data_IF_861963362878
#
_entry.id   IF_861963362878
#
_cell.length_a   1.000
_cell.length_b   1.000
_cell.length_c   1.000
_cell.angle_alpha   90.00
_cell.angle_beta   90.00
_cell.angle_gamma   90.00
#
_symmetry.space_group_name_H-M   'P 1'
#
loop_
_entity.id
_entity.type
_entity.pdbx_description
1 polymer ?
#
# COMPACT_ATOMS: atom_id res chain seq x y z
N UNK A 1 31.94 -2.94 16.65
CA UNK A 1 30.88 -3.62 15.31
C UNK A 1 30.63 -2.83 14.22
N UNK A 2 31.11 -2.60 13.16
CA UNK A 2 30.84 -1.62 12.06
C UNK A 2 29.27 -2.05 11.76
N UNK A 3 28.39 -0.42 11.63
CA UNK A 3 27.06 -0.92 10.92
C UNK A 3 26.82 -1.82 9.78
N UNK A 4 27.62 -1.86 9.14
CA UNK A 4 27.08 -2.72 8.11
C UNK A 4 27.40 -4.25 8.38
N UNK A 5 28.03 -4.55 9.53
CA UNK A 5 28.14 -5.82 9.80
C UNK A 5 27.02 -6.26 11.01
N UNK A 6 26.51 -4.80 11.53
CA UNK A 6 25.02 -5.72 12.04
C UNK A 6 24.30 -5.90 11.52
N UNK A 7 24.11 -5.12 10.39
CA UNK A 7 22.48 -4.97 9.22
C UNK A 7 22.94 -6.50 8.03
N UNK A 8 24.23 -6.86 8.31
CA UNK A 8 24.40 -8.08 7.58
C UNK A 8 24.04 -9.39 8.61
N UNK A 9 24.02 -9.32 9.74
CA UNK A 9 23.77 -10.22 10.84
C UNK A 9 22.35 -9.71 11.21
N UNK A 10 21.83 -8.64 11.08
CA UNK A 10 20.31 -8.82 10.96
C UNK A 10 19.80 -9.45 10.07
N UNK A 11 20.14 -9.41 8.78
CA UNK A 11 19.88 -10.14 7.32
C UNK A 11 19.66 -11.38 7.83
N UNK A 12 20.92 -12.06 8.25
CA UNK A 12 20.92 -13.41 7.99
C UNK A 12 20.35 -14.21 9.23
N UNK A 13 20.21 -13.16 10.68
CA UNK A 13 18.81 -13.61 11.73
C UNK A 13 17.39 -13.72 11.31
N UNK A 14 17.06 -12.73 10.62
CA UNK A 14 15.95 -12.41 9.83
C UNK A 14 15.44 -14.02 8.84
N UNK A 15 16.63 -14.17 7.63
CA UNK A 15 16.44 -14.90 7.48
C UNK A 15 16.51 -16.52 8.22
N UNK A 16 17.05 -16.64 9.20
CA UNK A 16 16.96 -17.57 9.60
C UNK A 16 16.36 -18.53 10.15
N UNK A 17 15.23 -17.62 10.95
CA UNK A 17 13.62 -17.57 11.53
C UNK A 17 12.43 -18.23 10.22
N UNK A 18 12.97 -17.54 9.14
CA UNK A 18 12.27 -18.15 8.03
C UNK A 18 12.01 -19.68 8.37
N UNK A 19 11.09 -20.21 9.30
CA UNK A 19 10.73 -21.96 9.12
C UNK A 19 9.71 -21.65 8.09
N UNK A 20 10.80 -22.65 7.06
CA UNK A 20 9.76 -22.86 5.99
C UNK A 20 8.97 -23.38 6.42
N UNK A 21 7.37 -22.73 6.56
CA UNK A 21 6.20 -23.80 7.20
C UNK A 21 6.08 -24.81 5.69
N UNK A 22 6.20 -25.64 6.07
CA UNK A 22 5.85 -26.50 5.22
C UNK A 22 4.10 -26.75 5.19
N UNK A 23 3.91 -26.45 3.84
CA UNK A 23 2.70 -27.20 2.78
C UNK A 23 1.39 -26.57 3.35
N UNK A 24 0.87 -25.40 3.51
CA UNK A 24 0.13 -25.10 3.17
C UNK A 24 -0.16 -24.03 2.28
N UNK A 25 -0.84 -23.98 1.29
CA UNK A 25 -0.98 -23.50 -0.18
C UNK A 25 -1.37 -22.40 0.23
N UNK A 26 -0.45 -21.67 -0.49
CA UNK A 26 -0.03 -19.84 -0.32
C UNK A 26 -1.64 -19.19 -0.97
N UNK A 27 -2.48 -18.74 -0.12
CA UNK A 27 -3.86 -18.33 -0.44
C UNK A 27 -3.37 -18.03 -2.01
N UNK A 28 -4.00 -18.76 -3.40
CA UNK A 28 -3.91 -18.30 -4.77
C UNK A 28 -4.79 -17.54 -5.07
N UNK A 29 -4.05 -16.30 -4.74
CA UNK A 29 -4.50 -14.83 -5.21
C UNK A 29 -4.12 -14.62 -6.75
N UNK A 30 -5.03 -14.30 -7.62
CA UNK A 30 -5.38 -14.25 -8.80
C UNK A 30 -5.95 -12.50 -9.14
N UNK A 31 -5.81 -11.55 -8.25
CA UNK A 31 -5.79 -9.98 -8.38
C UNK A 31 -4.82 -9.67 -7.21
N UNK A 32 -4.35 -8.23 -7.60
CA UNK A 32 -3.74 -8.00 -6.72
C UNK A 32 -3.77 -6.30 -6.78
N UNK A 33 -4.31 -5.43 -5.95
CA UNK A 33 -4.57 -3.92 -5.89
C UNK A 33 -3.85 -3.29 -5.01
N UNK A 34 -3.06 -2.02 -5.21
CA UNK A 34 -1.73 -1.04 -5.09
C UNK A 34 -2.45 0.16 -4.14
N UNK A 35 -1.89 0.19 -3.57
CA UNK A 35 -2.76 1.59 -2.55
C UNK A 35 -1.01 2.76 -2.23
N UNK A 36 -0.78 3.94 -2.21
CA UNK A 36 0.11 4.33 -1.49
C UNK A 36 1.25 5.45 -2.19
N UNK A 37 1.97 5.80 -1.69
CA UNK A 37 2.99 6.85 -1.96
C UNK A 37 3.75 6.02 -3.44
N UNK A 38 5.07 6.92 -3.40
CA UNK A 38 6.10 6.55 -4.19
C UNK A 38 7.08 5.43 -4.49
N UNK A 39 7.11 4.60 -2.78
CA UNK A 39 7.25 3.28 -2.81
C UNK A 39 6.43 2.06 -3.40
N UNK A 40 5.54 2.28 -3.69
CA UNK A 40 4.56 1.36 -4.18
C UNK A 40 3.84 2.31 -5.90
N UNK A 41 4.35 3.49 -6.27
CA UNK A 41 3.63 3.55 -7.20
C UNK A 41 4.61 3.12 -8.33
N UNK A 42 3.66 2.43 -9.53
CA UNK A 42 4.07 1.53 -10.53
C UNK A 42 4.18 2.62 -12.01
N UNK A 43 3.96 3.95 -11.96
CA UNK A 43 3.92 5.09 -12.59
C UNK A 43 2.31 6.08 -12.92
N UNK A 44 1.45 5.62 -11.96
CA UNK A 44 0.46 6.49 -12.33
C UNK A 44 0.89 8.82 -12.49
N UNK A 45 1.85 8.74 -11.40
CA UNK A 45 1.88 10.26 -12.03
C UNK A 45 3.02 10.57 -12.80
N UNK A 46 3.10 9.63 -14.17
CA UNK A 46 3.25 9.68 -15.70
C UNK A 46 2.20 10.68 -16.20
N UNK A 47 1.14 10.55 -15.99
CA UNK A 47 -0.27 10.60 -16.68
C UNK A 47 -0.98 12.43 -15.70
N UNK A 48 -0.28 12.35 -14.53
CA UNK A 48 -0.82 13.61 -14.25
C UNK A 48 0.29 14.47 -14.03
N UNK A 49 0.11 15.95 -14.03
CA UNK A 49 0.99 17.20 -13.64
C UNK A 49 1.40 17.45 -12.58
N UNK A 50 2.29 16.28 -12.38
CA UNK A 50 2.94 16.60 -10.62
C UNK A 50 4.72 17.39 -11.23
N UNK A 51 5.01 18.13 -10.01
CA UNK A 51 6.03 18.83 -9.85
C UNK A 51 7.30 18.52 -9.92
N UNK A 52 7.70 17.42 -9.00
CA UNK A 52 9.02 16.39 -8.72
C UNK A 52 8.93 15.17 -8.82
N UNK A 53 7.43 14.71 -8.58
CA UNK A 53 7.32 13.37 -8.41
C UNK A 53 7.05 12.29 -9.92
N UNK A 54 7.87 12.62 -10.60
CA UNK A 54 8.04 11.41 -11.80
C UNK A 54 9.50 10.92 -12.22
N UNK A 55 8.98 9.18 -12.02
CA UNK A 55 9.89 8.37 -12.03
C UNK A 55 9.86 7.96 -13.40
N UNK A 56 10.05 8.56 -14.71
CA UNK A 56 10.07 8.07 -15.27
C UNK A 56 11.41 8.65 -16.53
N UNK A 57 12.34 8.54 -15.27
CA UNK A 57 14.03 9.71 -16.26
C UNK A 57 15.37 8.36 -15.63
N UNK A 58 15.94 8.73 -15.87
CA UNK A 58 17.82 8.07 -15.73
C UNK A 58 17.68 8.75 -14.09
N UNK A 59 17.67 8.13 -13.26
CA UNK A 59 18.88 6.48 -13.31
C UNK A 59 17.40 5.36 -13.55
N UNK A 60 16.26 5.65 -13.04
CA UNK A 60 15.07 4.62 -13.29
C UNK A 60 15.17 3.89 -13.97
N UNK A 61 14.44 2.77 -14.04
CA UNK A 61 14.55 1.83 -15.04
C UNK A 61 15.62 0.98 -15.74
N UNK A 62 16.68 1.20 -15.22
CA UNK A 62 18.02 0.56 -15.85
C UNK A 62 17.98 -1.05 -15.95
N UNK A 63 17.20 -1.04 -14.11
CA UNK A 63 17.32 -3.05 -14.38
C UNK A 63 15.78 -3.59 -14.38
N UNK A 64 14.60 -2.49 -15.14
CA UNK A 64 13.03 -3.26 -15.02
C UNK A 64 13.56 -4.14 -16.45
N UNK A 65 12.31 -5.03 -16.89
CA UNK A 65 12.63 -5.26 -18.05
C UNK A 65 12.35 -3.91 -19.32
N UNK A 66 13.17 -4.21 -20.13
CA UNK A 66 13.39 -3.38 -21.33
C UNK A 66 13.96 -2.26 -20.93
N UNK A 67 14.93 -2.12 -20.12
CA UNK A 67 15.31 -1.05 -19.52
C UNK A 67 14.92 0.30 -19.87
N UNK A 68 13.31 0.55 -19.63
CA UNK A 68 12.71 1.81 -19.46
C UNK A 68 12.31 2.01 -17.99
N UNK A 69 12.13 3.65 -17.98
CA UNK A 69 11.90 4.08 -16.95
C UNK A 69 10.24 4.30 -17.05
N UNK A 70 9.79 3.75 -15.98
CA UNK A 70 8.40 3.53 -16.60
C UNK A 70 7.63 4.27 -15.46
N UNK A 71 7.95 4.69 -14.59
CA UNK A 71 7.69 5.44 -13.01
C UNK A 71 7.57 5.39 -12.27
N UNK A 72 8.45 4.48 -12.31
CA UNK A 72 8.65 3.62 -10.72
C UNK A 72 9.81 4.33 -9.82
N UNK A 73 9.97 4.48 -9.06
CA UNK A 73 11.16 5.07 -8.14
C UNK A 73 11.66 4.08 -7.72
N UNK A 74 12.44 3.20 -8.77
CA UNK A 74 13.59 1.99 -8.44
C UNK A 74 14.19 1.92 -10.21
N UNK A 75 15.36 1.42 -9.82
CA UNK A 75 16.20 0.85 -11.39
C UNK A 75 15.13 -0.35 -11.77
N UNK A 76 14.84 -1.13 -11.23
CA UNK A 76 13.79 -1.88 -11.27
C UNK A 76 12.05 -2.17 -10.75
N UNK A 77 11.66 -3.20 -10.82
CA UNK A 77 10.97 -4.00 -10.16
C UNK A 77 10.50 -3.14 -8.56
N UNK A 78 9.21 -2.82 -8.55
CA UNK A 78 8.82 -2.40 -6.64
C UNK A 78 8.82 -3.95 -6.21
N UNK A 79 8.83 -3.88 -4.99
CA UNK A 79 8.14 -4.91 -3.75
C UNK A 79 6.68 -5.61 -4.17
N UNK A 80 5.96 -4.20 -4.76
CA UNK A 80 4.54 -5.02 -5.10
C UNK A 80 4.53 -5.95 -6.67
N UNK A 81 5.71 -5.89 -7.85
CA UNK A 81 6.01 -6.36 -8.62
C UNK A 81 6.80 -7.84 -8.35
N UNK A 82 7.28 -7.41 -7.67
CA UNK A 82 8.12 -9.19 -7.05
C UNK A 82 6.68 -10.01 -6.69
N UNK A 83 6.07 -9.32 -5.33
CA UNK A 83 4.69 -10.19 -4.92
C UNK A 83 3.86 -10.85 -5.80
N UNK A 84 3.59 -9.96 -7.13
CA UNK A 84 3.05 -9.78 -7.97
C UNK A 84 3.30 -11.64 -8.95
N UNK A 85 4.71 -11.11 -8.94
CA UNK A 85 5.24 -12.31 -9.65
C UNK A 85 5.56 -13.32 -9.23
N UNK A 86 6.13 -13.49 -7.65
CA UNK A 86 6.20 -14.47 -7.17
C UNK A 86 4.73 -15.45 -7.02
N UNK A 87 3.66 -14.10 -7.04
CA UNK A 87 2.47 -15.16 -6.45
C UNK A 87 2.09 -15.59 -8.13
N UNK A 88 2.83 -15.75 -9.21
CA UNK A 88 1.86 -15.90 -10.25
C UNK A 88 1.25 -15.72 -11.21
N UNK A 89 0.70 -13.93 -10.41
CA UNK A 89 -0.72 -12.85 -10.94
C UNK A 89 -0.28 -12.33 -12.02
N UNK A 90 0.78 -11.75 -11.97
CA UNK A 90 1.73 -10.96 -12.87
C UNK A 90 3.05 -10.40 -12.90
N UNK A 91 3.56 -10.04 -14.15
CA UNK A 91 5.52 -10.20 -14.07
C UNK A 91 5.49 -8.86 -13.49
N UNK A 92 4.68 -7.93 -13.73
CA UNK A 92 4.61 -6.39 -13.28
C UNK A 92 3.49 -5.85 -13.44
N UNK A 93 3.64 -5.06 -12.02
CA UNK A 93 1.29 -4.68 -11.99
C UNK A 93 1.64 -3.22 -12.86
N UNK A 94 0.65 -3.16 -13.52
CA UNK A 94 0.63 -1.52 -14.45
C UNK A 94 0.07 -0.56 -13.69
N UNK A 95 -0.04 0.29 -13.43
CA UNK A 95 -0.71 1.59 -13.20
C UNK A 95 -1.87 2.32 -13.59
N UNK A 96 -3.04 2.50 -12.56
CA UNK A 96 -4.61 2.43 -13.47
C UNK A 96 -4.76 3.60 -14.26
N UNK A 97 -3.92 5.02 -14.42
CA UNK A 97 -4.47 5.52 -15.23
C UNK A 97 -3.19 5.55 -16.62
N UNK A 98 -2.80 4.18 -17.01
CA UNK A 98 -2.26 4.30 -18.52
C UNK A 98 -3.62 3.99 -18.93
N UNK A 99 -3.65 4.58 -20.04
CA UNK A 99 -4.58 4.57 -21.07
C UNK A 99 -4.87 3.16 -22.09
N UNK A 100 -3.49 2.50 -22.14
CA UNK A 100 -3.02 1.71 -22.80
C UNK A 100 -3.71 0.20 -22.18
N UNK A 101 -4.19 0.27 -20.83
CA UNK A 101 -4.91 -1.26 -19.99
C UNK A 101 -5.79 -2.03 -20.43
N UNK A 102 -5.00 -3.16 -20.58
CA UNK A 102 -5.81 -4.25 -21.37
C UNK A 102 -7.17 -4.91 -20.18
N UNK A 103 -7.82 -5.51 -20.96
CA UNK A 103 -8.99 -6.06 -19.94
C UNK A 103 -8.12 -7.11 -18.54
N UNK A 104 -7.39 -7.89 -19.21
CA UNK A 104 -6.18 -8.83 -18.54
C UNK A 104 -6.00 -7.81 -17.26
N UNK A 105 -5.15 -7.03 -17.69
CA UNK A 105 -4.35 -6.06 -16.78
C UNK A 105 -5.82 -5.53 -15.58
N UNK A 106 -6.72 -5.17 -16.04
CA UNK A 106 -8.11 -4.88 -14.83
C UNK A 106 -8.87 -5.98 -13.97
N UNK A 107 -8.22 -7.21 -14.73
CA UNK A 107 -8.82 -8.77 -14.22
C UNK A 107 -7.88 -8.94 -12.92
N UNK A 108 -6.57 -9.26 -13.22
CA UNK A 108 -5.39 -9.37 -12.45
C UNK A 108 -4.92 -8.48 -11.10
N UNK A 109 -5.18 -6.79 -11.88
CA UNK A 109 -5.35 -6.07 -10.81
C UNK A 109 -4.24 -4.94 -11.09
N UNK A 110 -4.41 -3.42 -10.72
CA UNK A 110 -3.71 -2.42 -10.92
C UNK A 110 -3.16 -1.80 -10.17
N UNK A 111 -2.27 -0.77 -9.90
CA UNK A 111 -2.45 0.39 -8.91
C UNK A 111 -2.32 1.55 -8.78
N UNK A 112 -3.19 1.77 -7.76
CA UNK A 112 -3.79 3.11 -7.74
C UNK A 112 -2.72 4.40 -6.88
N UNK A 113 -1.30 3.85 -5.93
CA UNK A 113 -0.68 4.66 -6.13
C UNK A 113 -0.09 5.93 -6.64
N UNK A 114 0.46 7.03 -5.56
CA UNK A 114 0.55 7.92 -6.69
C UNK A 114 2.48 8.39 -5.61
N UNK A 115 3.08 8.98 -6.45
CA UNK A 115 4.30 9.57 -5.63
C UNK A 115 4.37 10.44 -5.19
N UNK A 116 5.05 11.06 -3.87
CA UNK A 116 4.60 12.44 -3.33
C UNK A 116 3.18 12.34 -2.45
N UNK A 117 2.31 11.34 -2.59
CA UNK A 117 1.43 11.17 -1.93
C UNK A 117 1.17 10.95 -0.57
N UNK A 118 0.56 11.45 0.52
CA UNK A 118 0.70 11.52 1.83
C UNK A 118 -0.86 11.38 2.13
N UNK A 119 -1.37 10.67 3.82
CA UNK A 119 -2.19 10.77 4.42
C UNK A 119 -2.91 11.91 4.97
N UNK A 120 -2.20 12.89 4.90
CA UNK A 120 -2.43 14.94 4.72
C UNK A 120 -3.01 15.18 3.59
N UNK A 121 -3.52 15.34 2.84
CA UNK A 121 -4.00 15.91 1.42
C UNK A 121 -2.90 17.26 1.35
N UNK A 122 -2.50 18.28 2.39
CA UNK A 122 -1.82 18.67 2.17
C UNK A 122 -0.35 18.44 1.53
N UNK A 123 0.21 17.21 2.05
CA UNK A 123 1.44 17.00 2.04
C UNK A 123 1.59 16.12 0.05
N UNK A 124 0.35 16.40 -0.10
CA UNK A 124 -0.53 15.61 -2.13
C UNK A 124 -0.07 17.20 -2.85
N UNK A 125 -0.81 18.60 -1.59
CA UNK A 125 -1.15 19.50 -2.90
C UNK A 125 -0.24 20.63 -3.27
N UNK A 126 0.60 20.07 -2.68
CA UNK A 126 2.41 20.69 -2.98
C UNK A 126 3.04 20.46 -3.90
N UNK A 127 3.24 18.50 -4.66
CA UNK A 127 3.58 18.77 -5.73
C UNK A 127 2.47 18.27 -6.94
N UNK A 128 1.39 18.18 -6.33
CA UNK A 128 -0.01 17.96 -7.20
C UNK A 128 0.14 16.56 -7.57
N UNK A 129 0.10 15.77 -6.91
CA UNK A 129 0.45 13.89 -6.66
C UNK A 129 -1.01 13.92 -6.22
N UNK A 130 -1.27 12.80 -6.40
CA UNK A 130 -3.04 11.94 -5.83
C UNK A 130 -2.85 11.96 -4.42
N UNK A 131 -3.64 12.46 -3.22
CA UNK A 131 -3.93 12.25 -2.02
C UNK A 131 -4.49 10.36 -1.97
N UNK A 132 -3.88 9.89 -0.50
CA UNK A 132 -4.19 8.59 -0.54
C UNK A 132 -5.83 8.38 -0.25
N UNK A 133 -6.37 9.58 0.13
CA UNK A 133 -7.45 10.23 0.68
C UNK A 133 -8.37 10.12 -0.62
N UNK A 134 -7.84 9.99 -1.82
CA UNK A 134 -8.03 10.46 -3.51
C UNK A 134 -8.04 8.27 -3.81
N UNK A 135 -7.03 7.76 -3.41
CA UNK A 135 -7.09 6.53 -4.74
C UNK A 135 -7.80 5.90 -3.97
N UNK A 136 -9.05 5.27 -3.32
CA UNK A 136 -10.16 4.89 -3.20
C UNK A 136 -11.11 5.52 -4.21
N UNK A 137 -11.78 6.22 -4.61
CA UNK A 137 -12.12 6.83 -5.37
C UNK A 137 -11.69 6.60 -7.26
N UNK A 138 -10.53 6.41 -6.81
CA UNK A 138 -9.67 5.53 -8.55
C UNK A 138 -9.99 4.04 -8.64
N UNK A 139 -10.19 3.19 -7.44
CA UNK A 139 -10.56 1.59 -7.22
C UNK A 139 -12.01 1.84 -7.29
N UNK A 140 -12.98 2.72 -7.18
CA UNK A 140 -14.32 2.58 -7.45
C UNK A 140 -14.40 2.67 -8.88
N UNK A 141 -14.28 3.59 -9.50
CA UNK A 141 -13.95 3.45 -11.21
C UNK A 141 -13.19 2.52 -11.88
N UNK A 142 -12.81 1.70 -11.46
CA UNK A 142 -11.75 0.63 -11.42
C UNK A 142 -12.81 -0.12 -11.54
N UNK A 143 -13.48 -0.66 -10.39
CA UNK A 143 -14.65 -1.39 -10.25
C UNK A 143 -15.43 -1.71 -11.18
N UNK A 144 -16.37 -0.31 -11.36
CA UNK A 144 -17.02 0.16 -12.41
C UNK A 144 -16.55 -0.53 -14.06
N UNK A 145 -14.94 -0.27 -14.58
CA UNK A 145 -14.48 -1.04 -15.48
C UNK A 145 -14.67 -2.33 -15.13
N UNK A 146 -14.20 -2.99 -14.62
CA UNK A 146 -13.93 -4.65 -14.31
C UNK A 146 -15.88 -5.08 -14.34
N UNK A 147 -16.94 -4.79 -13.74
CA UNK A 147 -18.05 -4.97 -13.98
C UNK A 147 -18.39 -5.00 -15.47
N UNK A 148 -18.01 -3.69 -16.14
CA UNK A 148 -18.10 -3.90 -17.44
C UNK A 148 -17.55 -4.94 -18.64
N UNK A 149 -16.49 -5.53 -17.81
CA UNK A 149 -15.78 -6.44 -18.84
C UNK A 149 -15.79 -8.03 -17.98
N UNK A 150 -16.51 -8.34 -16.78
CA UNK A 150 -16.83 -9.72 -16.63
C UNK A 150 -18.18 -10.19 -15.54
N UNK A 151 -18.62 -8.89 -15.80
CA UNK A 151 -20.22 -8.84 -14.92
C UNK A 151 -19.97 -8.40 -13.59
N UNK A 152 -21.25 -8.00 -12.69
CA UNK A 152 -20.77 -7.64 -11.44
C UNK A 152 -20.47 -8.66 -10.19
N UNK A 153 -21.26 -9.89 -10.58
CA UNK A 153 -21.27 -11.40 -9.16
C UNK A 153 -19.04 -11.06 -9.52
N UNK A 154 -18.99 -11.63 -10.57
CA UNK A 154 -17.62 -11.75 -10.95
C UNK A 154 -16.56 -10.46 -10.51
N UNK A 155 -16.81 -9.36 -11.19
CA UNK A 155 -16.17 -8.40 -10.40
C UNK A 155 -16.10 -8.32 -8.63
N UNK A 156 -17.36 -8.67 -8.03
CA UNK A 156 -17.38 -8.82 -6.58
C UNK A 156 -16.38 -9.74 -5.96
N UNK A 157 -16.57 -10.95 -7.00
CA UNK A 157 -15.51 -12.02 -6.17
C UNK A 157 -14.47 -11.62 -6.48
N UNK A 158 -13.92 -11.20 -7.87
CA UNK A 158 -12.78 -10.71 -7.82
C UNK A 158 -11.87 -9.72 -6.83
N UNK A 159 -12.58 -8.38 -7.06
CA UNK A 159 -12.37 -7.83 -5.63
C UNK A 159 -12.22 -7.93 -3.99
N UNK A 160 -13.38 -9.43 -3.81
CA UNK A 160 -12.99 -9.93 -2.61
C UNK A 160 -12.19 -11.12 -2.10
N UNK A 161 -11.23 -11.21 -3.40
CA UNK A 161 -10.00 -12.40 -3.30
C UNK A 161 -9.42 -11.68 -3.79
N UNK A 162 -9.36 -10.13 -3.74
CA UNK A 162 -7.85 -9.69 -4.44
C UNK A 162 -6.80 -9.20 -2.99
N UNK A 163 -5.44 -9.85 -3.48
CA UNK A 163 -4.63 -9.08 -2.44
C UNK A 163 -4.16 -7.78 -2.42
N UNK A 164 -4.53 -6.78 -1.40
CA UNK A 164 -4.26 -5.39 -1.17
C UNK A 164 -2.95 -5.32 -0.53
N UNK A 165 -2.11 -4.41 -1.32
CA UNK A 165 -1.23 -3.88 -0.53
C UNK A 165 -1.54 -2.23 -0.67
N UNK A 166 -0.88 -1.78 1.03
CA UNK A 166 -1.14 -0.53 1.21
C UNK A 166 -0.16 0.46 1.76
N UNK A 167 0.53 0.98 1.08
CA UNK A 167 1.85 1.55 1.66
C UNK A 167 2.00 2.96 1.53
N UNK A 168 1.90 4.31 2.51
CA UNK A 168 2.05 5.38 2.45
C UNK A 168 2.13 5.97 4.10
N UNK A 169 2.60 7.55 3.89
CA UNK A 169 3.15 8.06 5.40
C UNK A 169 4.40 8.40 5.42
N UNK A 170 5.31 8.31 4.11
CA UNK A 170 6.81 8.45 4.63
C UNK A 170 6.62 9.99 4.38
N UNK A 171 6.13 10.62 3.16
CA UNK A 171 6.09 11.86 2.55
C UNK A 171 5.96 13.07 4.13
N UNK A 172 4.55 12.46 4.73
CA UNK A 172 3.66 13.23 5.67
C UNK A 172 4.88 13.76 6.68
N UNK A 173 6.00 12.35 7.07
CA UNK A 173 6.56 12.91 7.65
C UNK A 173 7.40 13.97 7.39
N UNK A 174 8.02 13.47 6.02
CA UNK A 174 9.59 14.52 5.35
C UNK A 174 8.75 15.55 5.57
N UNK A 175 7.41 16.19 5.16
CA UNK A 175 7.05 17.81 4.54
C UNK A 175 6.56 18.17 5.78
N UNK A 176 5.68 17.38 6.64
CA UNK A 176 4.99 18.20 7.90
C UNK A 176 6.11 17.79 8.78
N UNK A 177 6.72 17.23 9.55
CA UNK A 177 8.06 17.23 10.73
C UNK A 177 9.41 17.99 10.41
N UNK A 178 9.88 17.40 8.88
CA UNK A 178 11.59 18.04 8.84
C UNK A 178 11.08 18.86 7.84
N UNK A 179 10.29 19.24 6.86
CA UNK A 179 10.72 19.86 5.63
C UNK A 179 10.13 21.57 6.09
N UNK A 180 8.42 21.30 6.43
CA UNK A 180 7.49 22.39 6.96
C UNK A 180 7.65 22.61 8.20
N UNK A 181 8.93 23.05 8.97
CA UNK A 181 9.00 23.41 10.68
C UNK A 181 7.72 24.00 11.19
N UNK A 182 6.95 24.99 10.12
CA UNK A 182 5.72 25.67 10.30
C UNK A 182 4.36 24.42 10.20
N UNK A 183 4.66 23.15 10.00
CA UNK A 183 3.27 22.74 10.11
C UNK A 183 3.24 21.45 11.50
N UNK A 184 4.48 21.61 12.13
CA UNK A 184 4.60 20.50 13.03
C UNK A 184 3.39 20.44 14.49
N UNK A 185 2.81 22.23 14.56
CA UNK A 185 1.88 22.08 15.76
C UNK A 185 0.23 21.60 14.78
N UNK A 186 -0.02 21.38 14.04
CA UNK A 186 -1.04 20.77 13.33
C UNK A 186 -0.94 19.22 12.79
N UNK A 187 0.34 19.20 12.75
CA UNK A 187 0.37 17.42 12.64
C UNK A 187 0.76 16.76 13.60
N UNK A 188 0.05 15.49 13.56
CA UNK A 188 -0.19 15.09 14.87
C UNK A 188 0.09 12.87 14.59
N UNK A 189 0.99 12.57 15.02
CA UNK A 189 1.40 11.08 15.01
C UNK A 189 -0.14 10.32 14.89
N UNK A 190 -1.15 11.03 15.77
CA UNK A 190 -2.20 10.10 15.89
C UNK A 190 -2.88 10.19 14.80
N UNK A 191 -3.22 11.29 14.11
CA UNK A 191 -3.49 12.36 12.92
C UNK A 191 -3.45 10.59 11.92
N UNK A 192 -2.06 10.39 11.54
CA UNK A 192 -2.00 9.49 10.45
C UNK A 192 -2.43 8.00 10.93
N UNK A 193 -2.39 7.93 11.74
CA UNK A 193 -2.81 6.65 12.22
C UNK A 193 -4.14 6.44 12.50
N UNK A 194 -5.13 7.11 12.60
CA UNK A 194 -6.72 7.65 12.69
C UNK A 194 -6.84 7.60 11.01
N UNK A 195 -6.20 8.30 10.14
CA UNK A 195 -6.39 8.44 8.61
C UNK A 195 -5.57 6.76 8.33
N UNK A 196 -4.86 6.48 8.07
CA UNK A 196 -4.48 4.90 7.63
C UNK A 196 -5.35 3.93 8.39
N UNK A 197 -5.86 3.83 9.66
CA UNK A 197 -7.22 3.21 9.81
C UNK A 197 -8.50 3.38 9.24
N UNK A 198 -8.41 4.72 9.08
CA UNK A 198 -9.89 5.33 8.44
C UNK A 198 -9.55 4.56 6.77
N UNK A 199 -8.39 4.48 6.18
CA UNK A 199 -8.34 3.78 4.49
C UNK A 199 -8.83 2.35 4.65
N UNK A 200 -7.97 1.88 5.89
CA UNK A 200 -8.25 -0.33 6.30
C UNK A 200 -9.56 0.34 6.04
N UNK A 201 -10.33 0.56 7.04
CA UNK A 201 -11.89 0.68 7.24
C UNK A 201 -12.42 0.76 6.30
N UNK A 202 -12.58 1.43 5.44
CA UNK A 202 -13.69 1.87 4.44
C UNK A 202 -13.00 0.40 3.37
N UNK A 203 -12.29 -0.24 3.06
CA UNK A 203 -11.67 -0.92 2.44
C UNK A 203 -12.07 -2.39 3.09
N UNK A 204 -11.68 -2.70 4.57
CA UNK A 204 -12.23 -3.96 5.21
C UNK A 204 -13.91 -4.04 5.41
N UNK A 205 -14.62 -2.83 5.39
CA UNK A 205 -16.15 -2.93 4.99
C UNK A 205 -16.53 -3.44 3.81
N UNK A 206 -15.91 -2.94 2.63
CA UNK A 206 -15.73 -3.27 0.93
C UNK A 206 -15.53 -4.49 0.84
N UNK A 207 -14.62 -5.31 1.77
CA UNK A 207 -13.81 -6.20 0.77
C UNK A 207 -13.00 -7.93 1.89
N UNK A 208 -12.81 -9.08 1.71
CA UNK A 208 -13.30 -10.22 2.36
C UNK A 208 -11.73 -10.49 2.55
N UNK A 209 -10.67 -9.99 1.75
CA UNK A 209 -9.29 -10.26 1.93
C UNK A 209 -8.00 -8.92 1.88
N UNK A 210 -7.03 -9.16 2.76
CA UNK A 210 -6.15 -7.83 2.89
C UNK A 210 -4.34 -9.13 3.26
N UNK A 211 -3.26 -7.94 2.59
CA UNK A 211 -2.35 -8.59 3.01
C UNK A 211 -1.40 -6.77 3.07
N UNK A 212 -1.60 -6.35 4.58
CA UNK A 212 -0.84 -5.03 5.02
C UNK A 212 0.80 -4.67 5.00
N UNK A 213 0.98 -4.10 4.16
CA UNK A 213 2.37 -3.66 4.43
C UNK A 213 2.63 -2.59 5.32
N UNK A 214 3.08 -2.56 6.64
CA UNK A 214 3.31 -1.07 6.92
C UNK A 214 5.00 -0.92 6.99
N UNK A 215 5.67 0.09 6.41
CA UNK A 215 7.18 0.72 6.48
C UNK A 215 6.54 1.60 7.51
N UNK A 216 6.83 1.58 8.67
CA UNK A 216 7.24 2.08 9.99
C UNK A 216 8.56 2.22 9.78
N UNK A 217 8.73 3.98 9.44
CA UNK A 217 10.20 4.36 9.48
C UNK A 217 9.88 5.55 10.89
N UNK A 218 10.04 5.51 11.48
CA UNK A 218 10.56 5.98 13.04
C UNK A 218 11.23 5.64 14.04
N UNK A 219 10.72 3.93 14.66
CA UNK A 219 11.09 3.26 15.57
C UNK A 219 10.93 1.72 15.68
N UNK A 220 11.77 0.89 15.27
CA UNK A 220 11.96 -0.59 15.67
C UNK A 220 10.58 -1.26 15.75
N UNK A 221 9.95 -1.43 14.47
CA UNK A 221 8.95 -2.63 14.39
C UNK A 221 8.72 -2.88 12.38
N UNK A 222 9.02 -3.85 12.07
CA UNK A 222 8.88 -4.22 10.72
C UNK A 222 7.31 -5.16 11.00
N UNK A 223 5.85 -4.74 11.09
CA UNK A 223 5.03 -6.03 10.72
C UNK A 223 4.19 -6.14 9.70
N UNK A 224 4.45 -7.24 8.97
CA UNK A 224 3.70 -7.36 8.08
C UNK A 224 2.26 -7.61 9.02
N UNK A 225 0.89 -7.42 8.86
CA UNK A 225 -0.25 -7.49 9.04
C UNK A 225 -0.97 -8.26 7.98
N UNK A 226 -1.14 -9.41 8.01
CA UNK A 226 -1.82 -10.19 7.23
C UNK A 226 -3.45 -10.19 8.30
N UNK A 227 -4.20 -9.33 7.57
CA UNK A 227 -5.75 -9.39 8.27
C UNK A 227 -6.90 -10.23 6.78
N UNK A 228 -7.26 -11.29 7.32
CA UNK A 228 -7.98 -12.03 6.62
C UNK A 228 -9.63 -12.08 7.10
N UNK A 229 -10.63 -11.97 6.43
CA UNK A 229 -11.91 -12.82 7.04
C UNK A 229 -12.30 -14.24 6.05
N UNK A 230 -11.35 -14.08 5.35
CA UNK A 230 -12.07 -15.49 4.56
C UNK A 230 -11.67 -16.39 5.59
N UNK A 231 -12.96 -17.60 5.42
CA UNK A 231 -13.18 -18.84 6.45
C UNK A 231 -12.01 -19.84 6.71
N UNK A 232 -10.74 -19.92 6.02
CA UNK A 232 -9.65 -20.64 5.85
C UNK A 232 -8.90 -19.86 6.88
N UNK A 233 -9.14 -18.20 7.00
CA UNK A 233 -7.84 -17.67 8.03
C UNK A 233 -8.05 -16.68 9.20
N UNK A 234 -8.42 -17.39 10.24
CA UNK A 234 -8.86 -16.96 11.31
C UNK A 234 -7.28 -16.70 12.13
N UNK A 235 -7.03 -15.47 12.39
CA UNK A 235 -6.14 -15.27 13.25
C UNK A 235 -7.06 -14.77 14.33
N UNK A 236 -6.33 -15.16 15.62
CA UNK A 236 -6.42 -15.05 16.77
C UNK A 236 -5.86 -13.92 16.84
N UNK A 237 -6.18 -12.82 17.15
CA UNK A 237 -5.35 -11.52 18.12
C UNK A 237 -5.31 -11.91 19.60
N UNK A 238 -4.29 -11.54 20.50
CA UNK A 238 -4.20 -11.18 21.43
C UNK A 238 -4.81 -9.77 22.16
N UNK A 239 -6.02 -9.88 23.19
CA UNK A 239 -6.51 -8.83 23.44
C UNK A 239 -7.98 -8.56 22.21
N UNK A 240 -8.86 -8.41 22.55
CA UNK A 240 -9.90 -7.83 21.72
C UNK A 240 -10.04 -5.73 21.91
N UNK A 241 -9.07 -5.53 21.21
CA UNK A 241 -9.62 -4.39 20.69
C UNK A 241 -11.06 -4.05 20.39
N UNK A 242 -12.02 -3.93 21.22
CA UNK A 242 -13.46 -3.85 20.60
C UNK A 242 -13.55 -3.00 19.78
N UNK A 243 -13.65 -3.04 18.40
CA UNK A 243 -14.01 -1.88 17.58
C UNK A 243 -15.27 -1.20 17.03
N UNK A 244 -15.37 0.12 17.41
CA UNK A 244 -16.76 0.55 16.93
C UNK A 244 -17.71 -0.02 15.93
N UNK A 245 -18.97 0.02 16.38
CA UNK A 245 -19.78 -0.21 15.07
C UNK A 245 -19.95 0.79 14.83
N UNK A 246 -20.69 0.24 13.09
CA UNK A 246 -20.58 0.72 11.82
C UNK A 246 -21.74 2.09 12.53
N UNK A 247 -21.47 3.43 12.57
CA UNK A 247 -22.25 4.40 13.20
C UNK A 247 -21.87 5.04 14.50
N UNK A 248 -21.01 4.15 15.09
CA UNK A 248 -20.44 4.81 16.52
C UNK A 248 -19.03 6.24 16.45
N UNK A 249 -19.32 6.94 17.11
CA UNK A 249 -18.01 7.64 16.81
C UNK A 249 -17.04 7.33 17.78
N UNK A 250 -15.58 7.49 16.86
CA UNK A 250 -14.18 6.65 17.53
C UNK A 250 -14.09 7.08 18.85
N UNK A 251 -13.57 6.30 19.62
CA UNK A 251 -13.38 6.96 20.99
C UNK A 251 -12.24 7.56 21.65
N UNK A 252 -12.42 8.77 22.18
CA UNK A 252 -11.26 9.66 22.10
C UNK A 252 -9.98 9.05 22.33
N UNK A 253 -9.10 9.30 22.32
CA UNK A 253 -7.62 8.44 22.28
C UNK A 253 -7.02 9.20 23.60
N UNK A 254 -7.55 9.85 24.44
CA UNK A 254 -7.20 11.21 25.06
C UNK A 254 -6.80 10.60 26.18
N UNK A 255 -7.77 9.32 26.69
CA UNK A 255 -8.11 8.23 28.41
C UNK A 255 -6.61 7.13 28.23
N UNK A 256 -5.76 6.82 27.06
CA UNK A 256 -4.88 5.75 26.73
C UNK A 256 -3.73 5.65 27.29
N UNK A 257 -3.33 6.96 27.40
CA UNK A 257 -2.16 7.27 27.95
C UNK A 257 -1.55 7.89 29.10
N UNK A 258 -1.96 6.67 30.41
CA UNK A 258 -1.24 7.05 31.67
C UNK A 258 -0.45 5.65 31.77
N UNK A 259 1.06 6.39 31.52
CA UNK A 259 1.86 5.48 31.91
C UNK A 259 2.33 4.77 33.14
N UNK A 260 1.95 3.51 33.92
CA UNK A 260 2.90 2.81 34.67
C UNK A 260 3.94 2.42 34.33
#
# INVERSE_FOLDING_TARGET
MSPEIFFFLLIQVSLLNLNPCAGKDLPKFQTILIFGDSTVDTGNNNYIPTIISKGNHPPYGQDFPGREATGRFSNGKLVPDLVASMLGIKETVPPFLDPNLTNEDLITGVSFASAGSGYDEVTSLEDGSIPVSQQPGMFQNYVDRLKGIVGEEMATNITNGALVIINAGTNDFVFNFYDLATRTPYFTINGIYRNSKRLLWDWIDRSRTFLLFFLHSVSESFAIHVLGRHPSYRINLPVPYQLPRPGDSWPDIEKSTTVD
#
